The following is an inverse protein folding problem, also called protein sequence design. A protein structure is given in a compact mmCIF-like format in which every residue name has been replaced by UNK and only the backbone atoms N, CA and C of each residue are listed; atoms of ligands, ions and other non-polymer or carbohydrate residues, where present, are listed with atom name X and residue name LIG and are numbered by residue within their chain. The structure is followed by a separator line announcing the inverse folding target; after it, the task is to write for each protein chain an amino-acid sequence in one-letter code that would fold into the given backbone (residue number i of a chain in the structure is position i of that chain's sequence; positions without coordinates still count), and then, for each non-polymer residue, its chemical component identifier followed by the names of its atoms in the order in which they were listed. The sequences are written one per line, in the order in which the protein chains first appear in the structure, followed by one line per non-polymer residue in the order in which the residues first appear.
data_IF_293869584725
#
_entry.id   IF_293869584725
#
_cell.length_a   1.000
_cell.length_b   1.000
_cell.length_c   1.000
_cell.angle_alpha   90.00
_cell.angle_beta   90.00
_cell.angle_gamma   90.00
#
_symmetry.space_group_name_H-M   'P 1'
#
loop_
_entity.id
_entity.type
_entity.pdbx_description
1 polymer ?
#
# COMPACT_ATOMS: atom_id res chain seq x y z
N UNK A 1 20.52 -2.12 -4.22
CA UNK A 1 19.43 -1.45 -4.91
C UNK A 1 17.85 -2.56 -4.62
N UNK A 2 17.56 -1.62 -3.82
CA UNK A 2 15.87 -1.89 -3.13
C UNK A 2 14.74 -1.76 -4.76
N UNK A 3 13.64 -3.27 -4.43
CA UNK A 3 12.45 -3.47 -5.40
C UNK A 3 11.22 -3.16 -4.62
N UNK A 4 10.25 -2.52 -4.98
CA UNK A 4 9.05 -2.87 -5.07
C UNK A 4 8.14 -3.82 -5.56
N UNK A 5 7.88 -5.09 -4.26
CA UNK A 5 6.73 -6.12 -4.35
C UNK A 5 5.73 -6.17 -3.99
N UNK A 6 4.37 -6.48 -5.02
CA UNK A 6 3.05 -6.61 -4.00
C UNK A 6 3.03 -7.94 -4.20
N UNK A 7 3.39 -9.00 -4.36
CA UNK A 7 3.36 -10.73 -4.47
C UNK A 7 4.36 -11.41 -4.39
N UNK A 8 4.30 -12.25 -3.43
CA UNK A 8 5.46 -13.70 -3.78
C UNK A 8 6.12 -13.67 -5.12
N UNK A 9 5.41 -13.87 -6.08
CA UNK A 9 6.48 -13.95 -7.34
C UNK A 9 7.05 -12.80 -7.74
N UNK A 10 6.55 -11.78 -7.28
CA UNK A 10 7.68 -10.63 -7.79
C UNK A 10 8.83 -10.44 -6.85
N UNK A 11 8.82 -10.88 -5.80
CA UNK A 11 9.67 -11.03 -5.22
C UNK A 11 10.69 -12.18 -5.23
N UNK A 12 10.06 -13.19 -5.78
CA UNK A 12 11.07 -14.67 -6.30
C UNK A 12 12.30 -13.74 -7.50
N UNK A 13 11.11 -13.16 -8.54
CA UNK A 13 12.29 -12.36 -9.91
C UNK A 13 13.15 -11.46 -9.17
N UNK A 14 12.46 -10.73 -8.37
CA UNK A 14 13.88 -9.56 -7.76
C UNK A 14 14.64 -10.11 -7.08
N UNK A 15 14.63 -11.56 -6.05
CA UNK A 15 15.32 -12.21 -5.19
C UNK A 15 16.67 -12.41 -6.33
N UNK A 16 16.32 -13.71 -7.40
CA UNK A 16 16.71 -14.31 -8.52
C UNK A 16 17.56 -12.97 -9.18
N UNK A 17 17.33 -11.61 -9.91
CA UNK A 17 17.86 -10.41 -10.21
C UNK A 17 18.99 -9.82 -9.17
N UNK A 18 19.32 -10.55 -8.20
CA UNK A 18 20.42 -9.99 -6.80
C UNK A 18 19.97 -8.33 -6.24
N UNK A 19 19.07 -8.15 -6.22
CA UNK A 19 18.35 -6.74 -5.37
C UNK A 19 19.04 -7.10 -4.09
N UNK A 20 19.39 -5.99 -3.46
CA UNK A 20 19.75 -5.23 -2.31
C UNK A 20 19.00 -5.99 -0.96
N UNK A 21 17.55 -5.61 -1.50
CA UNK A 21 16.36 -5.18 -0.91
C UNK A 21 15.30 -5.68 -1.33
N UNK A 22 14.40 -5.98 -0.70
CA UNK A 22 12.98 -5.87 -0.84
C UNK A 22 11.32 -4.57 -0.08
N UNK A 23 10.81 -3.97 -1.21
CA UNK A 23 9.81 -3.28 0.00
C UNK A 23 8.85 -4.25 -0.84
N UNK A 24 7.91 -4.68 0.59
CA UNK A 24 6.98 -5.47 0.25
C UNK A 24 5.96 -4.53 0.33
N UNK A 25 5.09 -4.29 -0.55
CA UNK A 25 3.53 -3.30 -0.93
C UNK A 25 2.84 -3.75 -0.63
N UNK A 26 2.58 -3.87 1.11
CA UNK A 26 1.12 -4.81 1.19
C UNK A 26 -0.13 -4.08 1.05
N UNK A 27 -1.16 -4.69 1.60
CA UNK A 27 -2.47 -4.25 1.51
C UNK A 27 -2.82 -2.94 2.41
N UNK A 28 -3.04 -1.92 1.92
CA UNK A 28 -3.26 -0.67 2.69
C UNK A 28 -1.89 0.27 2.80
N UNK A 29 -0.78 0.22 1.70
CA UNK A 29 -0.30 1.09 1.30
C UNK A 29 -0.54 2.14 0.33
N UNK A 30 -0.64 3.50 0.79
CA UNK A 30 -0.91 5.01 0.34
C UNK A 30 -0.12 4.75 -1.38
N UNK A 31 -1.25 5.03 -2.69
CA UNK A 31 -1.93 4.84 -3.83
C UNK A 31 -1.51 3.50 -4.37
N UNK A 32 -0.63 2.99 -5.36
CA UNK A 32 -0.45 1.50 -5.53
C UNK A 32 -0.26 0.48 -4.79
N UNK A 33 -0.57 0.17 -4.31
CA UNK A 33 -0.48 -0.90 -3.27
C UNK A 33 -1.34 -2.68 -3.56
N UNK A 34 -0.37 -3.62 -3.14
CA UNK A 34 -0.95 -5.10 -3.12
C UNK A 34 -2.23 -5.33 -2.39
N UNK A 35 -2.85 -6.37 -2.36
CA UNK A 35 -4.46 -7.01 -1.89
C UNK A 35 -3.35 -7.55 -0.85
N UNK A 36 -2.42 -8.15 -0.71
CA UNK A 36 -1.68 -9.26 0.31
C UNK A 36 -1.82 -8.78 2.14
N UNK A 37 -2.08 -9.48 2.98
CA UNK A 37 -1.79 -8.89 4.25
C UNK A 37 -0.11 -8.78 4.65
N UNK A 38 0.14 -8.02 5.08
CA UNK A 38 1.09 -7.70 5.41
C UNK A 38 1.68 -8.62 6.07
N UNK A 39 0.89 -10.06 7.65
CA UNK A 39 1.34 -10.59 7.87
C UNK A 39 1.95 -11.85 7.28
N UNK A 40 1.13 -12.51 5.95
CA UNK A 40 1.39 -13.53 5.43
C UNK A 40 2.47 -13.47 4.33
N UNK A 41 2.45 -12.21 3.91
CA UNK A 41 3.32 -11.86 2.68
C UNK A 41 4.46 -11.95 3.46
N UNK A 42 4.87 -10.99 4.49
CA UNK A 42 6.58 -10.95 5.31
C UNK A 42 6.49 -12.38 5.36
N UNK A 43 6.07 -13.11 6.18
CA UNK A 43 6.33 -14.82 6.49
C UNK A 43 6.74 -15.43 5.16
N UNK A 44 5.65 -15.41 4.41
CA UNK A 44 6.19 -15.94 2.82
C UNK A 44 7.72 -15.28 1.99
N UNK A 45 8.02 -13.97 2.28
CA UNK A 45 8.43 -13.91 1.29
C UNK A 45 10.08 -14.00 2.40
N UNK A 46 10.16 -13.68 3.58
CA UNK A 46 11.13 -14.28 4.97
C UNK A 46 11.50 -15.71 4.64
N UNK A 47 10.72 -16.44 3.52
CA UNK A 47 11.36 -18.28 3.79
C UNK A 47 12.19 -18.34 3.09
N UNK A 48 12.10 -17.34 2.01
CA UNK A 48 13.56 -17.72 0.54
C UNK A 48 14.38 -16.65 0.78
N UNK A 49 14.08 -14.87 1.14
CA UNK A 49 15.16 -13.81 1.29
C UNK A 49 15.46 -13.50 2.28
N UNK A 50 16.83 -13.43 2.32
CA UNK A 50 17.52 -13.49 4.00
C UNK A 50 18.10 -12.20 3.64
N UNK A 51 18.35 -10.96 2.92
CA UNK A 51 18.89 -9.81 2.88
C UNK A 51 17.32 -8.90 3.66
N UNK A 52 17.73 -7.39 3.27
CA UNK A 52 16.37 -6.54 3.58
C UNK A 52 15.46 -6.07 3.42
N UNK A 53 14.34 -6.45 4.35
CA UNK A 53 13.11 -6.40 4.01
C UNK A 53 12.78 -4.75 4.72
N UNK A 54 11.98 -4.05 3.96
CA UNK A 54 11.18 -3.21 4.18
C UNK A 54 9.82 -3.65 3.97
N UNK A 55 8.75 -3.41 4.84
CA UNK A 55 7.54 -3.37 5.34
C UNK A 55 6.37 -2.54 4.70
N UNK A 56 5.83 -1.93 3.96
CA UNK A 56 4.66 -0.57 3.49
C UNK A 56 3.39 -1.49 3.54
N UNK A 57 3.02 -0.89 4.11
CA UNK A 57 1.51 -0.98 4.43
C UNK A 57 0.29 -0.63 5.64
N UNK A 58 -0.40 -0.05 5.90
CA UNK A 58 -0.77 0.40 7.53
C UNK A 58 -0.70 0.51 8.20
N UNK A 59 1.20 1.26 7.93
CA UNK A 59 2.34 2.00 8.85
C UNK A 59 1.85 3.63 9.02
N UNK A 60 1.30 3.65 10.65
CA UNK A 60 1.26 5.21 10.53
C UNK A 60 1.80 5.91 12.03
N UNK A 61 2.46 5.05 12.87
CA UNK A 61 2.60 5.16 14.13
C UNK A 61 3.67 4.40 14.48
N UNK A 62 4.67 4.93 15.57
CA UNK A 62 5.48 4.07 15.93
C UNK A 62 5.36 2.61 16.50
N UNK A 63 3.99 2.22 17.02
CA UNK A 63 3.64 1.42 17.79
C UNK A 63 3.19 0.22 16.37
N UNK A 64 2.93 0.87 15.41
CA UNK A 64 3.18 -0.01 13.79
C UNK A 64 4.42 -0.57 12.97
N UNK A 65 5.06 0.60 13.29
CA UNK A 65 7.05 -0.11 13.10
C UNK A 65 7.50 -0.84 13.70
N UNK A 66 7.00 -0.70 15.26
CA UNK A 66 7.40 -2.15 16.23
C UNK A 66 6.33 -3.41 15.84
N UNK A 67 5.55 -3.46 15.84
CA UNK A 67 4.82 -4.52 14.80
C UNK A 67 5.66 -4.66 13.45
N UNK A 68 5.76 -4.25 12.57
CA UNK A 68 6.40 -4.76 11.59
C UNK A 68 7.74 -5.16 11.48
N UNK A 69 8.70 -4.53 12.22
CA UNK A 69 10.03 -5.67 13.12
C UNK A 69 9.29 -6.49 13.46
N UNK A 70 8.34 -6.84 14.64
CA UNK A 70 8.16 -8.29 15.26
C UNK A 70 7.59 -9.04 14.08
N UNK A 71 7.09 -8.74 13.07
CA UNK A 71 6.78 -9.84 11.61
C UNK A 71 7.84 -10.37 10.88
N UNK A 72 9.04 -9.51 11.53
CA UNK A 72 10.43 -10.25 10.54
C UNK A 72 10.36 -9.08 9.60
N UNK A 73 10.32 -7.74 9.35
CA UNK A 73 10.79 -6.92 8.40
C UNK A 73 12.08 -5.93 9.27
N UNK A 74 13.21 -5.50 8.64
CA UNK A 74 14.01 -4.81 8.80
C UNK A 74 13.91 -3.45 9.00
N UNK A 75 12.72 -2.91 8.16
CA UNK A 75 12.89 -1.65 8.31
C UNK A 75 11.08 -1.51 7.88
N UNK A 76 10.52 -0.57 8.41
CA UNK A 76 8.92 -0.25 8.27
C UNK A 76 9.11 0.94 6.86
N UNK A 77 8.34 0.93 6.03
CA UNK A 77 7.87 1.93 5.18
C UNK A 77 7.11 2.91 5.02
N UNK A 78 7.18 3.99 4.96
CA UNK A 78 6.19 4.77 5.15
C UNK A 78 5.67 5.94 4.01
N UNK A 79 5.17 6.49 3.58
CA UNK A 79 4.32 7.56 2.92
C UNK A 79 3.50 8.56 3.37
N UNK A 80 2.15 8.57 3.35
CA UNK A 80 1.25 9.12 4.02
C UNK A 80 1.23 9.93 5.08
N UNK A 81 2.15 9.42 5.98
CA UNK A 81 2.61 9.95 6.97
C UNK A 81 3.38 11.34 6.95
N UNK A 82 4.10 11.24 6.05
CA UNK A 82 5.07 12.23 5.88
C UNK A 82 4.19 13.36 5.25
N UNK A 83 3.36 13.17 4.21
CA UNK A 83 2.72 14.17 3.68
C UNK A 83 2.07 15.07 4.61
N UNK A 84 2.18 15.22 5.51
CA UNK A 84 1.23 16.14 7.04
C UNK A 84 2.78 16.48 7.79
N UNK A 85 3.59 16.38 7.11
CA UNK A 85 4.64 16.98 7.42
C UNK A 85 4.74 18.58 7.35
N UNK A 86 5.93 19.62 8.06
CA UNK A 86 6.23 20.60 7.30
C UNK A 86 7.15 21.53 6.07
N UNK A 87 7.71 19.89 5.93
CA UNK A 87 8.52 20.33 4.79
C UNK A 87 8.14 19.66 3.27
N UNK A 88 6.44 19.13 3.85
CA UNK A 88 5.68 18.74 2.58
C UNK A 88 5.40 19.84 1.82
N UNK A 89 5.40 19.92 0.17
CA UNK A 89 4.70 20.47 -0.38
C UNK A 89 3.10 20.69 -0.73
N UNK A 90 2.49 19.24 -0.02
CA UNK A 90 0.95 19.20 -0.27
C UNK A 90 0.30 20.50 0.51
N UNK A 91 -0.28 20.88 -0.47
CA UNK A 91 -1.52 21.74 -0.05
C UNK A 91 -2.24 21.17 1.27
N UNK A 92 -2.46 22.34 2.10
CA UNK A 92 -3.25 22.30 3.27
C UNK A 92 -4.42 21.86 3.20
N UNK A 93 -5.56 21.85 2.14
CA UNK A 93 -6.02 20.74 1.98
C UNK A 93 -6.39 19.30 1.82
N UNK A 94 -5.44 19.12 1.29
CA UNK A 94 -4.85 17.78 1.49
C UNK A 94 -4.92 17.24 2.88
N UNK A 95 -3.79 18.42 3.70
CA UNK A 95 -3.22 17.46 4.24
C UNK A 95 -4.36 17.56 5.77
N UNK A 96 -5.53 18.69 5.34
CA UNK A 96 -6.68 18.36 6.55
C UNK A 96 -7.75 16.91 5.78
N UNK A 97 -7.59 16.48 4.52
CA UNK A 97 -8.59 15.61 4.47
C UNK A 97 -7.73 14.61 5.36
N UNK A 98 -6.18 14.10 5.07
CA UNK A 98 -5.51 13.22 5.80
C UNK A 98 -5.57 13.05 7.41
N UNK A 99 -5.62 14.37 7.71
CA UNK A 99 -5.88 14.27 9.43
C UNK A 99 -7.24 13.85 9.60
N UNK A 100 -8.23 14.34 9.04
CA UNK A 100 -9.95 13.82 9.38
C UNK A 100 -10.26 12.84 9.11
N UNK A 101 -9.18 11.85 7.94
CA UNK A 101 -10.10 10.81 7.20
C UNK A 101 -9.56 9.59 8.20
N UNK A 102 -10.46 8.61 8.26
CA UNK A 102 -10.59 7.22 8.97
C UNK A 102 -10.15 6.28 7.91
N UNK A 103 -9.96 4.91 8.44
CA UNK A 103 -9.71 4.17 7.60
C UNK A 103 -10.61 3.46 6.72
N UNK A 104 -12.26 3.69 7.18
CA UNK A 104 -13.34 3.68 6.13
C UNK A 104 -13.57 4.63 5.20
N UNK A 105 -12.66 5.44 5.01
CA UNK A 105 -12.44 6.66 4.19
C UNK A 105 -11.45 6.25 2.63
N UNK A 106 -10.43 4.82 2.91
CA UNK A 106 -10.00 4.47 1.75
C UNK A 106 -10.67 4.16 0.74
N UNK A 107 -9.97 4.36 -0.33
CA UNK A 107 -11.27 3.90 -1.47
C UNK A 107 -10.09 2.75 -1.83
N UNK A 108 -9.77 1.50 -2.48
CA UNK A 108 -9.36 0.42 -3.21
C UNK A 108 -9.80 0.27 -4.30
N UNK A 109 -9.00 1.01 -5.71
CA UNK A 109 -9.76 0.75 -7.17
C UNK A 109 -8.97 1.09 -8.10
N UNK A 110 -9.37 0.65 -9.34
CA UNK A 110 -8.64 0.52 -10.53
C UNK A 110 -9.21 1.67 -11.55
N UNK A 111 -10.62 2.01 -10.58
CA UNK A 111 -11.01 3.14 -11.96
C UNK A 111 -10.91 4.35 -12.18
N UNK A 112 -9.68 5.11 -11.19
CA UNK A 112 -9.11 6.31 -11.39
C UNK A 112 -8.07 6.16 -12.33
N UNK A 113 -7.55 5.19 -12.34
CA UNK A 113 -5.86 5.22 -13.07
C UNK A 113 -5.59 3.87 -13.96
N UNK A 114 -6.56 3.28 -13.60
CA UNK A 114 -6.39 2.05 -14.74
C UNK A 114 -6.19 0.90 -13.77
N UNK A 115 -4.75 1.39 -12.89
CA UNK A 115 -4.25 0.24 -11.64
C UNK A 115 -4.84 0.77 -10.18
N UNK A 116 -4.61 -0.69 -9.67
CA UNK A 116 -5.64 -0.06 -8.41
C UNK A 116 -4.24 0.11 -7.44
N UNK A 117 -5.09 0.80 -7.22
CA UNK A 117 -4.65 1.74 -6.05
C UNK A 117 -5.08 2.09 -4.94
N UNK A 118 -4.75 2.80 -3.42
CA UNK A 118 -5.78 3.10 -2.65
C UNK A 118 -5.64 4.77 -2.45
N UNK A 119 -7.09 5.28 -2.64
CA UNK A 119 -7.23 6.73 -2.74
C UNK A 119 -7.82 7.33 -1.12
N UNK A 120 -7.74 8.52 -1.24
CA UNK A 120 -8.37 8.82 0.03
C UNK A 120 -9.91 9.43 -0.28
N UNK A 121 -11.41 8.77 0.20
CA UNK A 121 -12.82 9.19 -0.67
C UNK A 121 -12.85 10.97 -0.82
N UNK A 122 -12.74 11.66 0.70
CA UNK A 122 -13.16 13.21 -0.06
C UNK A 122 -11.60 13.34 -0.75
N UNK A 123 -11.12 13.29 -1.42
CA UNK A 123 -10.00 13.37 -2.76
C UNK A 123 -10.69 13.00 -3.92
N UNK A 124 -11.43 12.33 -4.18
CA UNK A 124 -12.11 11.56 -5.06
C UNK A 124 -13.11 12.22 -5.21
N UNK A 125 -14.05 12.72 -4.28
CA UNK A 125 -15.19 13.45 -4.18
C UNK A 125 -14.93 14.70 -4.51
N UNK A 126 -13.85 15.01 -4.12
CA UNK A 126 -13.63 16.97 -4.29
C UNK A 126 -12.89 17.04 -6.03
N UNK A 127 -12.77 15.78 -7.01
CA UNK A 127 -12.43 15.45 -7.92
C UNK A 127 -13.43 15.23 -8.81
N UNK A 128 -14.74 15.29 -8.28
CA UNK A 128 -16.04 14.88 -9.19
C UNK A 128 -16.23 13.13 -9.29
N UNK A 129 -15.13 12.59 -8.49
CA UNK A 129 -15.56 10.97 -8.40
C UNK A 129 -16.61 10.35 -7.60
N UNK A 130 -17.75 9.98 -7.74
CA UNK A 130 -18.56 9.79 -7.15
C UNK A 130 -18.66 8.02 -6.84
N UNK A 131 -18.66 7.41 -5.75
CA UNK A 131 -19.25 6.39 -5.62
C UNK A 131 -19.59 5.30 -6.35
N UNK A 132 -20.43 5.38 -7.75
CA UNK A 132 -20.78 4.97 -8.75
C UNK A 132 -19.61 4.93 -9.66
N UNK A 133 -19.03 5.26 -9.62
CA UNK A 133 -17.60 5.39 -10.11
C UNK A 133 -16.65 4.44 -10.00
N UNK A 134 -16.27 4.15 -8.66
CA UNK A 134 -15.52 3.73 -8.13
C UNK A 134 -16.09 2.35 -7.53
N UNK A 135 -17.20 2.06 -7.43
CA UNK A 135 -17.99 0.99 -7.00
C UNK A 135 -18.47 -0.40 -8.31
N UNK A 136 -17.90 0.19 -9.36
CA UNK A 136 -18.54 -0.71 -10.48
C UNK A 136 -17.59 -1.43 -10.25
N UNK A 137 -18.27 -3.19 -9.96
CA UNK A 137 -18.30 -4.07 -10.12
C UNK A 137 -18.03 -4.23 -11.48
N UNK A 138 -16.67 -4.90 -12.36
CA UNK A 138 -16.74 -5.55 -13.42
C UNK A 138 -18.17 -6.53 -13.37
N UNK A 139 -18.35 -7.05 -14.52
CA UNK A 139 -19.20 -8.39 -14.32
C UNK A 139 -18.74 -9.31 -13.94
N UNK A 140 -18.91 -10.21 -12.89
CA UNK A 140 -18.69 -11.24 -12.29
C UNK A 140 -19.31 -12.29 -13.31
N UNK A 141 -18.58 -12.34 -14.17
CA UNK A 141 -18.88 -14.00 -14.80
C UNK A 141 -18.74 -15.36 -14.17
N UNK A 142 -19.34 -15.35 -12.89
CA UNK A 142 -19.47 -16.70 -12.04
C UNK A 142 -19.58 -18.29 -13.28
N UNK A 143 -19.66 -17.95 -14.19
CA UNK A 143 -20.09 -19.12 -15.38
C UNK A 143 -19.10 -19.96 -16.23
N UNK A 144 -17.89 -19.98 -16.00
CA UNK A 144 -16.97 -20.93 -16.40
C UNK A 144 -16.04 -21.68 -15.73
N UNK A 145 -16.64 -22.68 -15.63
CA UNK A 145 -15.58 -22.93 -15.03
C UNK A 145 -14.96 -24.49 -15.87
#
# INVERSE_FOLDING_TARGET
MFHDVIKKRHAEKASKAGVDGLILVAAGAGGHGGTINPMPFISEVRSFFKKTILLSGCISSGRDIASAIQMGADLAYMGTRFINTKESMAEEEYKDMIINSKASDIIYTASVSGVAANFLKPSLEAMGITEETWSKKGKIDFGKE
#
